data_IF_407904019918
#
_entry.id   IF_407904019918
#
_cell.length_a   1.000
_cell.length_b   1.000
_cell.length_c   1.000
_cell.angle_alpha   90.00
_cell.angle_beta   90.00
_cell.angle_gamma   90.00
#
_symmetry.space_group_name_H-M   'P 1'
#
loop_
_entity.id
_entity.type
_entity.pdbx_description
1 polymer ?
#
# COMPACT_ATOMS: atom_id res chain seq x y z
N UNK A 1 0.88 14.63 3.52
CA UNK A 1 1.96 14.43 5.33
C UNK A 1 0.68 13.91 5.98
N UNK A 2 1.53 13.10 6.67
CA UNK A 2 0.43 12.31 7.93
C UNK A 2 0.97 13.02 9.43
N UNK A 3 0.19 12.85 10.20
CA UNK A 3 0.87 13.19 11.54
C UNK A 3 0.01 12.47 12.78
N UNK A 4 0.59 12.09 14.37
CA UNK A 4 0.00 11.50 14.79
C UNK A 4 0.44 12.21 16.31
N UNK A 5 -0.03 12.79 17.15
CA UNK A 5 0.51 13.08 18.14
C UNK A 5 -0.38 11.67 19.22
N UNK A 6 1.28 11.38 20.00
CA UNK A 6 0.63 9.71 20.95
C UNK A 6 1.41 10.10 22.21
N UNK A 7 0.31 9.93 23.04
CA UNK A 7 1.08 9.83 24.60
C UNK A 7 1.69 8.76 24.74
N UNK A 8 2.81 8.87 25.41
CA UNK A 8 3.03 7.48 26.22
C UNK A 8 4.01 7.98 27.79
N UNK A 9 3.12 7.87 28.47
CA UNK A 9 3.24 7.75 30.65
C UNK A 9 3.69 9.44 30.39
N UNK A 10 2.68 10.57 29.97
CA UNK A 10 2.75 11.58 30.42
C UNK A 10 3.14 12.11 29.57
N UNK A 11 4.30 12.09 28.79
CA UNK A 11 5.18 12.60 27.43
C UNK A 11 4.50 12.47 26.08
N UNK A 12 4.53 13.51 26.04
CA UNK A 12 3.45 13.40 24.07
C UNK A 12 4.62 13.41 22.94
N UNK A 13 4.63 12.47 22.12
CA UNK A 13 5.35 11.94 21.08
C UNK A 13 4.51 12.49 19.57
N UNK A 14 5.01 13.41 19.21
CA UNK A 14 4.58 13.91 17.44
C UNK A 14 5.24 12.74 16.61
N UNK A 15 4.44 12.40 15.91
CA UNK A 15 5.10 11.18 14.65
C UNK A 15 4.58 11.68 13.45
N UNK A 16 5.68 11.97 12.56
CA UNK A 16 4.91 12.51 11.33
C UNK A 16 5.77 11.70 10.12
N UNK A 17 4.81 11.45 8.62
CA UNK A 17 4.96 11.17 7.76
C UNK A 17 5.29 11.69 6.51
N UNK A 18 6.35 12.39 5.68
CA UNK A 18 6.59 12.81 5.05
C UNK A 18 6.80 12.38 3.69
N UNK A 19 6.28 11.60 2.45
CA UNK A 19 6.61 11.34 1.22
C UNK A 19 7.25 12.46 0.89
N UNK A 20 8.70 11.85 0.06
CA UNK A 20 9.53 12.82 -0.66
C UNK A 20 9.62 12.21 -2.02
N UNK A 21 10.44 12.71 -2.85
CA UNK A 21 10.79 12.48 -3.93
C UNK A 21 11.64 11.02 -4.13
N UNK A 22 12.46 10.96 -3.09
CA UNK A 22 13.49 10.17 -3.09
C UNK A 22 13.31 9.38 -1.86
N UNK A 23 11.77 8.93 -1.73
CA UNK A 23 11.25 7.94 -0.76
C UNK A 23 10.45 8.77 0.29
N UNK A 24 10.18 8.00 1.81
CA UNK A 24 9.58 8.81 2.60
C UNK A 24 10.86 8.81 3.76
N UNK A 25 9.91 9.87 4.47
CA UNK A 25 10.71 10.12 5.72
C UNK A 25 9.87 10.17 7.03
N UNK A 26 10.39 9.34 7.84
CA UNK A 26 9.63 9.68 9.36
C UNK A 26 9.80 10.58 10.29
N UNK A 27 9.42 11.08 10.55
CA UNK A 27 9.72 12.37 11.73
C UNK A 27 9.54 11.73 13.51
N UNK A 28 10.07 11.70 14.28
CA UNK A 28 9.91 11.33 14.86
C UNK A 28 10.58 12.69 16.42
N UNK A 29 9.62 13.14 16.72
CA UNK A 29 9.45 14.73 17.53
C UNK A 29 10.48 15.84 17.02
N UNK A 30 10.87 16.02 16.09
CA UNK A 30 11.86 16.53 14.89
C UNK A 30 12.81 16.10 14.41
N UNK A 31 13.19 15.19 14.82
CA UNK A 31 14.26 13.85 14.51
C UNK A 31 14.00 13.26 13.53
N UNK A 32 14.51 13.54 12.23
CA UNK A 32 14.14 13.03 10.59
C UNK A 32 15.23 11.36 10.66
N UNK A 33 14.32 10.22 10.10
CA UNK A 33 14.71 9.38 9.18
C UNK A 33 14.36 8.67 8.10
N UNK A 34 15.11 8.48 7.47
CA UNK A 34 14.83 8.13 5.88
C UNK A 34 14.28 6.93 6.18
N UNK A 35 13.15 6.87 5.09
CA UNK A 35 12.82 5.01 5.49
C UNK A 35 12.54 4.48 3.55
N UNK A 36 12.99 3.65 3.76
CA UNK A 36 12.97 2.68 2.11
C UNK A 36 11.78 1.89 1.98
N UNK A 37 10.93 1.91 0.96
CA UNK A 37 10.34 1.18 0.70
C UNK A 37 10.63 -0.41 0.14
N UNK A 38 9.89 -1.72 1.00
CA UNK A 38 9.75 -2.93 0.75
C UNK A 38 9.71 -3.75 -0.23
N UNK A 39 9.41 -2.81 -1.06
CA UNK A 39 8.91 -2.86 -2.61
C UNK A 39 9.38 -2.47 -3.61
N UNK A 40 9.93 -2.68 -4.46
CA UNK A 40 10.54 -1.37 -5.56
C UNK A 40 9.53 -0.95 -6.29
N UNK A 41 8.33 -1.80 -6.96
CA UNK A 41 7.21 -1.25 -7.62
C UNK A 41 6.08 -0.36 -6.74
N UNK A 42 5.60 -1.36 -5.42
CA UNK A 42 4.32 -0.85 -4.40
C UNK A 42 5.25 0.01 -3.51
N UNK A 43 4.67 1.34 -3.08
CA UNK A 43 5.34 1.62 -2.15
C UNK A 43 4.95 1.66 -0.99
N UNK A 44 5.80 0.41 -0.17
CA UNK A 44 5.35 -0.22 1.10
C UNK A 44 6.17 0.13 1.45
N UNK A 45 5.70 0.73 2.86
CA UNK A 45 6.79 0.69 4.53
C UNK A 45 6.11 0.85 5.57
N UNK A 46 6.46 -0.02 6.49
CA UNK A 46 6.31 -0.79 7.48
C UNK A 46 7.62 -0.42 8.35
N UNK A 47 7.39 1.02 9.19
CA UNK A 47 8.98 1.12 10.44
C UNK A 47 8.50 0.97 11.66
N UNK A 48 9.10 0.35 12.09
CA UNK A 48 8.76 -0.07 13.75
C UNK A 48 9.93 1.20 14.60
N UNK A 49 8.93 1.99 15.53
CA UNK A 49 9.08 3.05 16.16
C UNK A 49 9.19 2.31 18.13
N UNK A 50 10.42 2.06 18.97
CA UNK A 50 10.17 1.57 20.23
C UNK A 50 9.63 2.85 20.74
N UNK A 51 9.02 3.16 22.11
CA UNK A 51 8.65 4.27 22.89
C UNK A 51 9.28 3.43 24.14
N UNK A 52 8.75 4.13 25.31
CA UNK A 52 9.21 3.46 26.36
C UNK A 52 8.13 2.50 26.65
N UNK A 53 6.91 2.28 26.73
CA UNK A 53 6.14 0.93 26.90
C UNK A 53 5.46 0.73 25.51
N UNK A 54 5.40 1.55 24.55
CA UNK A 54 4.79 1.69 23.44
C UNK A 54 5.56 1.35 22.37
N UNK A 55 4.97 0.07 21.77
CA UNK A 55 5.39 -0.44 20.17
C UNK A 55 4.33 0.67 19.00
N UNK A 56 4.86 1.29 18.34
CA UNK A 56 4.57 1.71 17.14
C UNK A 56 5.01 1.67 16.09
N UNK A 57 4.11 1.25 15.07
CA UNK A 57 4.86 1.16 13.51
C UNK A 57 4.11 2.27 12.64
N UNK A 58 5.02 2.63 11.65
CA UNK A 58 4.50 3.71 10.81
C UNK A 58 4.30 2.98 9.59
N UNK A 59 3.17 2.26 8.90
CA UNK A 59 2.56 1.58 8.14
C UNK A 59 1.90 2.43 7.03
N UNK A 60 2.40 2.15 5.35
CA UNK A 60 2.90 2.99 4.32
C UNK A 60 2.30 1.97 3.17
N UNK A 61 0.80 2.20 2.87
CA UNK A 61 0.94 1.20 1.42
C UNK A 61 0.21 2.14 0.39
N UNK A 62 0.99 2.53 -0.90
CA UNK A 62 0.85 2.68 -1.85
C UNK A 62 0.65 5.18 -0.99
N UNK A 63 -0.81 5.41 -1.41
CA UNK A 63 -0.60 6.88 -1.08
C UNK A 63 -0.99 6.79 0.56
N UNK A 64 -1.63 6.21 1.21
CA UNK A 64 -1.97 5.89 2.36
C UNK A 64 -1.13 5.65 3.63
N UNK A 65 -0.83 6.27 4.33
CA UNK A 65 -0.29 6.23 5.49
C UNK A 65 -1.15 5.96 6.86
N UNK A 66 -0.43 5.14 7.80
CA UNK A 66 -1.66 4.69 9.33
C UNK A 66 -0.27 4.65 10.08
N UNK A 67 -0.77 5.20 11.41
CA UNK A 67 0.20 4.67 13.11
C UNK A 67 -0.28 3.57 13.39
N UNK A 68 0.31 2.45 13.56
CA UNK A 68 -0.10 1.27 14.75
C UNK A 68 0.22 1.58 16.03
N UNK A 69 -0.19 1.50 16.78
CA UNK A 69 0.39 1.17 18.34
C UNK A 69 -0.22 0.09 19.11
N UNK A 70 0.69 -0.16 19.92
CA UNK A 70 0.87 -1.62 20.29
C UNK A 70 -0.09 -2.48 19.33
N UNK A 71 -0.11 -2.77 18.38
CA UNK A 71 -0.68 -3.87 16.90
C UNK A 71 -1.94 -3.39 16.87
N UNK A 72 -2.63 -2.06 16.79
CA UNK A 72 -3.59 -1.98 16.10
C UNK A 72 -3.76 -0.04 15.68
N UNK A 73 -4.12 -0.45 14.39
CA UNK A 73 -3.80 0.73 13.63
C UNK A 73 -5.08 1.92 14.24
N UNK A 74 -4.46 3.23 14.12
CA UNK A 74 -5.30 4.38 14.57
C UNK A 74 -6.30 4.64 13.91
N UNK A 75 -6.27 4.44 12.43
CA UNK A 75 -7.42 5.08 11.67
C UNK A 75 -8.15 3.97 11.01
N UNK A 76 -7.77 2.77 11.64
CA UNK A 76 -9.34 1.92 11.20
C UNK A 76 -9.14 1.28 12.52
N UNK A 77 -8.47 1.43 13.60
CA UNK A 77 -8.87 0.66 14.62
C UNK A 77 -9.05 -1.06 14.91
N UNK A 78 -8.09 -1.38 13.83
CA UNK A 78 -8.00 -2.91 13.32
C UNK A 78 -6.51 -3.60 13.74
N UNK A 79 -6.66 -4.45 14.00
CA UNK A 79 -5.19 -5.33 14.27
C UNK A 79 -4.46 -4.72 13.36
N UNK A 80 -2.87 -4.60 13.41
CA UNK A 80 -2.06 -4.82 12.50
C UNK A 80 -1.34 -5.86 12.00
N UNK A 81 -1.12 -5.90 10.81
CA UNK A 81 -0.19 -7.08 10.30
C UNK A 81 0.96 -6.51 9.82
N UNK A 82 1.73 -6.92 9.70
CA UNK A 82 3.13 -6.47 8.97
C UNK A 82 2.96 -6.63 7.81
N UNK A 83 3.51 -6.07 6.67
CA UNK A 83 3.40 -6.22 5.13
C UNK A 83 4.62 -7.10 5.18
N UNK A 84 5.49 -7.57 5.43
CA UNK A 84 6.39 -9.09 5.49
C UNK A 84 5.12 -10.07 5.43
N UNK A 85 3.87 -10.32 5.96
CA UNK A 85 3.16 -11.72 6.24
C UNK A 85 1.65 -11.68 4.89
N UNK A 86 2.22 -10.67 4.27
CA UNK A 86 1.30 -10.49 3.04
C UNK A 86 1.30 -12.30 2.31
N UNK A 87 0.19 -12.89 2.09
CA UNK A 87 0.24 -14.34 1.55
C UNK A 87 0.72 -14.46 0.09
N UNK A 88 1.34 -15.38 -0.33
CA UNK A 88 1.80 -15.33 -1.75
C UNK A 88 1.24 -14.88 -2.79
N UNK A 89 -0.45 -15.60 -2.44
CA UNK A 89 -1.47 -15.44 -3.65
C UNK A 89 -1.55 -14.25 -3.99
N UNK A 90 -1.44 -12.94 -3.05
CA UNK A 90 -1.80 -11.20 -3.53
C UNK A 90 -0.22 -11.06 -3.92
N UNK A 91 0.68 -11.58 -4.38
CA UNK A 91 1.48 -11.20 -5.04
C UNK A 91 1.87 -11.68 -6.05
N UNK A 92 0.92 -13.18 -6.19
CA UNK A 92 0.58 -13.28 -7.66
C UNK A 92 -0.33 -12.28 -8.35
N UNK A 93 -1.19 -11.56 -7.33
CA UNK A 93 -2.30 -11.30 -8.15
C UNK A 93 -1.70 -9.65 -9.03
N UNK A 94 -0.79 -8.77 -7.90
CA UNK A 94 0.55 -8.64 -7.93
C UNK A 94 1.12 -8.14 -9.67
N UNK A 95 1.84 -9.53 -9.50
CA UNK A 95 2.59 -9.80 -10.79
C UNK A 95 1.77 -9.42 -11.67
N UNK A 96 0.58 -10.19 -11.86
CA UNK A 96 -0.46 -10.70 -12.90
C UNK A 96 -0.67 -9.83 -13.80
N UNK A 97 -1.33 -8.53 -12.60
CA UNK A 97 -1.89 -7.30 -12.82
C UNK A 97 -0.86 -6.36 -13.69
N UNK A 98 0.36 -6.12 -13.10
CA UNK A 98 1.44 -5.17 -13.75
C UNK A 98 2.07 -5.84 -15.42
N UNK A 99 1.91 -7.24 -15.68
CA UNK A 99 2.15 -8.26 -16.77
C UNK A 99 1.04 -7.48 -17.75
N UNK A 100 -0.22 -7.69 -17.06
CA UNK A 100 -1.49 -7.55 -18.36
C UNK A 100 -1.25 -5.59 -18.24
N UNK A 101 -1.33 -5.22 -17.74
CA UNK A 101 -1.12 -3.67 -17.91
C UNK A 101 0.44 -3.22 -18.79
N UNK A 102 1.20 -3.69 -18.79
CA UNK A 102 2.29 -4.08 -19.58
C UNK A 102 1.77 -4.29 -20.94
N UNK A 103 1.68 -5.19 -20.93
CA UNK A 103 1.37 -5.50 -22.33
C UNK A 103 -0.15 -5.32 -23.17
N UNK A 104 -0.91 -4.98 -22.61
CA UNK A 104 -2.08 -4.22 -23.06
C UNK A 104 -2.12 -2.40 -22.94
N UNK A 105 -1.77 -2.18 -22.17
CA UNK A 105 -1.59 -0.73 -22.30
C UNK A 105 -0.39 0.27 -21.83
N UNK A 106 0.84 -0.35 -21.69
CA UNK A 106 2.02 -0.30 -22.07
C UNK A 106 2.50 0.48 -20.19
N UNK A 107 2.64 1.78 -20.40
CA UNK A 107 3.14 2.42 -18.97
C UNK A 107 1.49 2.70 -18.60
N UNK A 108 0.81 3.43 -19.14
CA UNK A 108 -0.40 3.81 -18.66
C UNK A 108 -1.35 2.10 -17.54
N UNK A 109 -0.99 1.17 -18.29
CA UNK A 109 -1.64 0.14 -18.03
C UNK A 109 -0.71 -0.39 -16.54
N UNK A 110 0.54 -0.31 -16.59
CA UNK A 110 1.50 -0.30 -15.78
C UNK A 110 1.00 0.45 -14.31
N UNK A 111 0.66 2.22 -14.63
CA UNK A 111 0.06 2.81 -13.26
C UNK A 111 -1.51 1.89 -13.18
N UNK A 112 -1.97 1.71 -13.87
CA UNK A 112 -3.44 1.14 -13.44
C UNK A 112 -2.87 0.15 -12.31
N UNK A 113 -2.01 -0.96 -13.14
CA UNK A 113 -2.19 -2.52 -11.86
C UNK A 113 -1.03 -2.31 -10.90
N UNK A 114 -0.69 -1.11 -10.61
CA UNK A 114 -0.11 -1.00 -9.22
C UNK A 114 -1.01 -0.06 -8.42
N UNK A 115 -1.85 0.86 -9.13
CA UNK A 115 -3.06 1.08 -8.16
C UNK A 115 -3.74 -0.37 -7.81
N UNK A 116 -4.07 -1.40 -8.71
CA UNK A 116 -4.79 -2.38 -7.82
C UNK A 116 -4.11 -3.25 -7.24
N UNK A 117 -2.57 -3.31 -7.45
CA UNK A 117 -1.81 -3.82 -6.33
C UNK A 117 -1.62 -3.47 -5.08
N UNK A 118 -1.93 -2.34 -4.99
CA UNK A 118 -1.96 -1.70 -3.32
C UNK A 118 -3.24 -2.34 -2.82
N UNK A 119 -4.62 -1.96 -3.70
CA UNK A 119 -6.00 -2.65 -2.69
C UNK A 119 -5.57 -4.25 -2.29
N UNK A 120 -4.47 -5.22 -3.49
CA UNK A 120 -4.33 -6.76 -3.45
C UNK A 120 -3.58 -7.11 -1.94
N UNK A 121 -2.89 -6.25 -1.52
CA UNK A 121 -1.88 -6.12 -0.80
C UNK A 121 -2.54 -5.73 0.98
N UNK A 122 -3.37 -4.32 0.53
CA UNK A 122 -4.27 -4.23 1.51
C UNK A 122 -5.37 -5.37 2.52
N UNK A 123 -6.27 -5.63 1.42
CA UNK A 123 -7.19 -6.84 1.86
C UNK A 123 -6.46 -8.27 1.79
N UNK A 124 -5.28 -8.36 1.63
CA UNK A 124 -4.93 -9.62 2.29
C UNK A 124 -4.71 -9.57 3.70
N UNK A 125 -4.32 -8.41 4.14
CA UNK A 125 -3.62 -8.24 5.23
C UNK A 125 -4.98 -7.58 6.53
N UNK A 126 -5.86 -7.35 5.57
CA UNK A 126 -7.04 -6.97 6.54
C UNK A 126 -8.00 -8.29 7.37
N UNK A 127 -7.76 -8.13 8.36
CA UNK A 127 -8.15 -9.27 9.23
C UNK A 127 -9.75 -9.21 9.73
N UNK A 128 -10.64 -8.20 8.84
CA UNK A 128 -12.23 -7.72 8.91
C UNK A 128 -12.96 -9.53 7.93
N UNK A 129 -12.24 -9.60 7.57
CA UNK A 129 -12.65 -10.87 6.09
C UNK A 129 -12.10 -12.02 6.64
N UNK A 130 -12.65 -12.88 6.46
CA UNK A 130 -12.29 -14.66 5.94
C UNK A 130 -11.55 -14.44 5.12
N UNK A 131 -10.69 -15.60 4.62
CA UNK A 131 -9.47 -15.49 3.48
C UNK A 131 -10.93 -15.87 2.05
N UNK A 132 -11.26 -16.49 2.09
CA UNK A 132 -12.38 -16.47 0.97
C UNK A 132 -13.22 -14.99 0.60
N UNK A 133 -13.39 -14.45 1.37
CA UNK A 133 -14.02 -13.10 1.05
C UNK A 133 -12.94 -12.26 1.09
N UNK A 134 -11.28 -12.17 1.50
CA UNK A 134 -10.35 -11.72 0.86
C UNK A 134 -10.39 -11.92 -0.88
N UNK A 135 -9.78 -13.20 -1.25
CA UNK A 135 -9.18 -13.65 -2.49
C UNK A 135 -10.48 -13.25 -3.38
N UNK A 136 -12.11 -13.31 -3.10
CA UNK A 136 -12.73 -13.04 -3.83
C UNK A 136 -12.97 -11.62 -4.25
N UNK A 137 -12.40 -10.98 -3.17
CA UNK A 137 -13.28 -9.16 -3.60
C UNK A 137 -11.73 -9.15 -4.43
N UNK A 138 -10.43 -9.76 -4.50
CA UNK A 138 -9.21 -9.32 -4.80
C UNK A 138 -8.95 -9.82 -6.52
N UNK A 139 -10.19 -10.68 -7.15
CA UNK A 139 -10.41 -11.26 -8.10
C UNK A 139 -11.26 -10.58 -8.88
N UNK A 140 -12.53 -9.81 -7.92
CA UNK A 140 -13.39 -9.01 -8.54
C UNK A 140 -12.47 -7.79 -8.97
N UNK A 141 -11.81 -7.39 -8.09
CA UNK A 141 -11.05 -5.94 -8.42
C UNK A 141 -9.66 -6.32 -10.08
N UNK A 142 -9.53 -7.60 -9.52
CA UNK A 142 -8.32 -7.93 -10.83
C UNK A 142 -9.27 -8.18 -11.96
N UNK A 143 -10.43 -8.83 -12.45
CA UNK A 143 -11.35 -8.91 -13.42
C UNK A 143 -11.52 -7.27 -13.68
N UNK A 144 -12.10 -6.16 -13.60
CA UNK A 144 -12.63 -4.94 -12.72
C UNK A 144 -11.23 -3.88 -14.16
N UNK A 145 -9.90 -4.26 -13.36
CA UNK A 145 -8.53 -3.84 -13.45
C UNK A 145 -7.80 -3.93 -14.96
N UNK A 146 -8.49 -5.60 -15.15
CA UNK A 146 -7.76 -6.17 -15.82
C UNK A 146 -8.65 -5.70 -17.49
N UNK A 147 -10.10 -5.66 -17.48
CA UNK A 147 -11.24 -5.38 -18.48
C UNK A 147 -10.79 -3.92 -19.14
N UNK A 148 -9.75 -3.02 -18.06
CA UNK A 148 -10.15 -1.80 -18.17
C UNK A 148 -8.71 -1.46 -18.72
N UNK A 149 -7.66 -2.20 -18.74
CA UNK A 149 -6.48 -2.43 -19.26
C UNK A 149 -6.55 -2.57 -20.71
N UNK A 150 -7.29 -3.87 -20.89
CA UNK A 150 -7.17 -4.30 -22.28
C UNK A 150 -8.05 -3.46 -23.35
N UNK A 151 -9.22 -2.94 -22.69
CA UNK A 151 -10.12 -2.00 -23.34
C UNK A 151 -9.50 -0.93 -23.37
N UNK A 152 -8.96 0.12 -22.67
CA UNK A 152 -7.78 0.91 -23.02
C UNK A 152 -6.77 0.95 -24.22
N UNK A 153 -6.32 -0.26 -24.04
CA UNK A 153 -4.97 -0.51 -24.39
C UNK A 153 -5.81 -0.98 -26.44
N UNK A 154 -6.81 -1.24 -26.57
CA UNK A 154 -7.45 -1.53 -28.03
C UNK A 154 -8.07 -0.79 -28.23
N UNK A 155 -8.82 0.54 -27.89
CA UNK A 155 -8.93 1.98 -28.22
C UNK A 155 -7.90 2.71 -28.59
N UNK A 156 -6.44 2.98 -27.59
CA UNK A 156 -5.61 3.58 -28.07
C UNK A 156 -4.85 2.97 -28.77
N UNK A 157 -4.76 2.00 -29.23
CA UNK A 157 -3.97 1.10 -30.40
C UNK A 157 -4.99 1.47 -31.98
N UNK A 158 -6.29 1.43 -31.57
CA UNK A 158 -7.19 1.58 -32.87
C UNK A 158 -6.91 3.37 -33.03
N UNK A 159 -6.75 4.22 -32.41
CA UNK A 159 -7.08 5.08 -32.24
C UNK A 159 -5.63 6.10 -33.10
N UNK A 160 -4.05 5.32 -32.76
CA UNK A 160 -2.93 5.40 -32.88
C UNK A 160 -2.90 5.19 -34.39
N UNK A 161 -3.59 4.09 -35.11
CA UNK A 161 -3.32 3.53 -36.15
C UNK A 161 -4.47 4.40 -37.24
N UNK A 162 -5.37 4.84 -36.71
CA UNK A 162 -6.46 5.78 -37.41
C UNK A 162 -5.84 7.05 -37.69
N UNK A 163 -4.68 8.00 -37.06
CA UNK A 163 -4.13 8.95 -37.27
C UNK A 163 -3.41 9.18 -38.63
#
# INVERSE_FOLDING_TARGET
MAKWNVEDQGTQYTIEYKRGFNGGKVIVNGSEQKVKSQNAFLNLIDFPIRLKEKALNVVVIGNKADLAVNGIYLGSNQPYVPVSKAPGWSWAFVVVSLVIGWLFAGVFGLCLGILGSMFYVKSSLSLHQTINRRVVSCFIVFFIISIVQIVFGLAANYWINTL
#
